data_IF_766391043045
#
_entry.id   IF_766391043045
#
_cell.length_a   1.000
_cell.length_b   1.000
_cell.length_c   1.000
_cell.angle_alpha   90.00
_cell.angle_beta   90.00
_cell.angle_gamma   90.00
#
_symmetry.space_group_name_H-M   'P 1'
#
loop_
_entity.id
_entity.type
_entity.pdbx_description
1 polymer ?
#
# COMPACT_ATOMS: atom_id res chain seq x y z
N UNK A 1 -0.14 -5.89 -1.88
CA UNK A 1 -1.36 -7.06 -1.67
C UNK A 1 -0.54 -7.27 -0.31
N UNK A 2 -1.50 -7.62 0.78
CA UNK A 2 -0.97 -7.86 1.90
C UNK A 2 -1.70 -9.49 2.21
N UNK A 3 -0.71 -10.40 2.79
CA UNK A 3 -0.59 -11.58 3.39
C UNK A 3 -0.63 -12.17 4.61
N UNK A 4 -1.64 -12.81 4.40
CA UNK A 4 -2.50 -13.39 5.66
C UNK A 4 -2.06 -15.08 5.94
N UNK A 5 -1.55 -15.17 7.28
CA UNK A 5 -1.14 -16.39 8.04
C UNK A 5 -2.36 -16.38 9.29
N UNK A 6 -2.96 -17.73 9.37
CA UNK A 6 -4.04 -17.84 10.67
C UNK A 6 -4.45 -16.57 10.73
N UNK A 7 -5.19 -15.73 9.62
CA UNK A 7 -6.12 -14.26 9.69
C UNK A 7 -5.27 -13.49 10.45
N UNK A 8 -4.02 -13.42 10.16
CA UNK A 8 -3.31 -12.37 10.87
C UNK A 8 -2.35 -11.52 9.83
N UNK A 9 -2.09 -10.35 9.48
CA UNK A 9 -1.49 -9.92 8.46
C UNK A 9 -0.22 -9.91 8.84
N UNK A 10 0.56 -10.67 8.06
CA UNK A 10 1.99 -10.71 8.18
C UNK A 10 2.82 -10.03 7.43
N UNK A 11 2.70 -9.54 6.08
CA UNK A 11 3.69 -8.74 4.73
C UNK A 11 2.45 -8.21 4.26
N UNK A 12 2.80 -6.81 3.68
CA UNK A 12 2.27 -6.14 2.71
C UNK A 12 3.59 -5.27 1.33
N UNK A 13 2.96 -5.87 0.37
CA UNK A 13 3.58 -5.66 -0.73
C UNK A 13 3.17 -3.95 -1.25
N UNK A 14 3.92 -3.25 -1.70
CA UNK A 14 3.76 -1.92 -1.65
C UNK A 14 4.83 -1.75 -3.28
N UNK A 15 3.81 -0.72 -3.96
CA UNK A 15 4.58 -0.67 -5.01
C UNK A 15 5.11 0.66 -5.51
N UNK A 16 6.51 0.32 -6.14
CA UNK A 16 7.04 1.55 -6.22
C UNK A 16 7.82 1.53 -7.82
N UNK A 17 8.16 2.77 -8.28
CA UNK A 17 9.02 3.06 -9.30
C UNK A 17 9.78 2.11 -9.71
N UNK A 18 10.69 1.36 -8.46
CA UNK A 18 11.57 0.29 -8.42
C UNK A 18 11.14 -0.88 -8.44
N UNK A 19 10.38 -0.96 -8.54
CA UNK A 19 9.61 -2.21 -8.54
C UNK A 19 8.61 -2.86 -7.50
N UNK A 20 9.03 -1.91 -6.55
CA UNK A 20 8.27 -1.93 -5.16
C UNK A 20 8.85 -3.44 -4.15
N UNK A 21 8.23 -3.28 -3.18
CA UNK A 21 8.69 -3.73 -1.89
C UNK A 21 7.59 -4.19 -0.79
N UNK A 22 8.64 -5.95 -0.38
CA UNK A 22 7.22 -6.26 0.71
C UNK A 22 8.31 -5.87 1.99
N UNK A 23 7.13 -5.58 3.16
CA UNK A 23 7.24 -4.94 4.18
C UNK A 23 6.69 -5.79 5.14
N UNK A 24 7.39 -6.38 6.36
CA UNK A 24 6.84 -6.69 7.73
C UNK A 24 5.41 -5.88 8.19
N UNK A 25 4.36 -6.43 8.15
CA UNK A 25 2.73 -5.55 8.74
C UNK A 25 3.36 -5.07 10.00
N UNK A 26 3.80 -5.48 10.81
CA UNK A 26 3.86 -5.14 11.92
C UNK A 26 4.68 -3.59 11.97
N UNK A 27 5.79 -3.56 11.44
CA UNK A 27 6.54 -2.13 11.30
C UNK A 27 6.09 -1.50 10.79
N UNK A 28 5.44 -0.64 9.80
CA UNK A 28 4.81 -0.43 9.53
C UNK A 28 3.80 1.04 10.61
N UNK A 29 3.91 2.33 10.04
CA UNK A 29 2.85 2.65 11.21
C UNK A 29 1.44 2.36 11.09
N UNK A 30 0.74 2.69 12.02
CA UNK A 30 -0.35 2.12 12.51
C UNK A 30 -1.61 2.90 13.02
N UNK A 31 -2.83 2.92 12.44
CA UNK A 31 -3.99 3.53 13.29
C UNK A 31 -5.37 2.84 13.60
N UNK A 32 -5.42 2.79 14.33
CA UNK A 32 -6.99 1.77 15.08
C UNK A 32 -6.48 0.13 14.40
N UNK A 33 -5.02 -0.13 14.69
CA UNK A 33 -4.72 -1.35 14.58
C UNK A 33 -4.89 -1.59 12.54
N UNK A 34 -4.61 -0.78 11.98
CA UNK A 34 -4.86 -0.96 10.46
C UNK A 34 -3.28 -0.24 10.12
N UNK A 35 -2.64 -0.71 9.26
CA UNK A 35 -1.40 -0.28 8.53
C UNK A 35 -1.56 0.92 7.81
N UNK A 36 -0.74 1.92 7.93
CA UNK A 36 -0.60 3.34 7.39
C UNK A 36 0.12 3.33 6.58
N UNK A 37 -0.37 3.45 4.85
CA UNK A 37 0.44 3.35 3.85
C UNK A 37 0.39 4.68 3.03
N UNK A 38 1.39 5.43 2.57
CA UNK A 38 1.61 6.71 1.94
C UNK A 38 1.82 6.40 0.56
N UNK A 39 0.35 7.35 -0.39
CA UNK A 39 0.34 7.37 -1.79
C UNK A 39 1.40 8.58 -1.68
N UNK A 40 1.65 8.44 -3.30
CA UNK A 40 2.13 9.82 -3.91
C UNK A 40 0.84 10.46 -4.91
N UNK A 41 1.81 11.69 -4.82
CA UNK A 41 0.61 12.38 -5.80
C UNK A 41 0.88 12.34 -7.15
N UNK A 42 -0.03 12.09 -7.73
CA UNK A 42 -0.34 11.65 -9.11
C UNK A 42 0.31 9.93 -9.93
N UNK A 43 0.74 9.54 -8.80
CA UNK A 43 1.17 8.32 -9.59
C UNK A 43 0.50 6.79 -9.28
N UNK A 44 1.11 5.75 -9.35
CA UNK A 44 0.17 4.36 -8.63
C UNK A 44 1.06 4.15 -7.92
N UNK A 45 2.11 4.70 -7.60
CA UNK A 45 3.21 4.35 -6.17
C UNK A 45 2.65 4.48 -4.67
N UNK A 46 3.40 3.49 -3.87
CA UNK A 46 2.56 3.53 -1.89
C UNK A 46 3.83 3.08 -1.65
N UNK A 47 4.31 3.62 -0.88
CA UNK A 47 5.14 3.56 0.41
C UNK A 47 5.40 3.24 1.68
N UNK A 48 5.92 2.70 2.75
CA UNK A 48 5.79 2.49 3.65
C UNK A 48 5.97 4.22 5.09
N UNK A 49 6.30 4.64 4.11
CA UNK A 49 6.80 5.80 5.03
C UNK A 49 6.58 7.32 4.09
N UNK A 50 6.02 8.52 5.08
CA UNK A 50 5.80 10.28 4.44
C UNK A 50 7.10 10.53 4.00
N UNK A 51 7.48 11.46 3.25
CA UNK A 51 8.57 12.25 2.59
C UNK A 51 9.08 11.83 1.16
N UNK A 52 10.10 12.33 0.95
CA UNK A 52 10.77 11.84 -0.52
C UNK A 52 11.13 10.35 -0.09
N UNK A 53 11.32 9.72 -1.87
CA UNK A 53 10.88 8.46 -1.71
C UNK A 53 12.05 8.07 -2.88
N UNK A 54 13.16 7.99 -2.84
CA UNK A 54 14.41 7.95 -3.82
C UNK A 54 14.00 6.62 -4.61
N UNK A 55 14.19 6.44 -5.98
CA UNK A 55 14.17 5.54 -6.60
C UNK A 55 14.94 5.99 -7.97
N UNK A 56 16.37 4.71 -8.18
CA UNK A 56 17.44 5.01 -8.58
C UNK A 56 18.19 5.72 -10.04
N UNK A 57 17.07 6.44 -10.34
CA UNK A 57 17.22 7.36 -11.19
C UNK A 57 18.50 8.63 -10.90
N UNK A 58 19.45 8.78 -11.77
CA UNK A 58 20.75 9.35 -11.22
C UNK A 58 20.56 10.49 -10.35
N UNK A 59 20.86 9.60 -9.21
CA UNK A 59 21.43 10.77 -7.86
C UNK A 59 20.14 11.42 -7.59
N UNK A 60 18.90 10.99 -7.82
CA UNK A 60 17.56 11.88 -7.23
C UNK A 60 17.14 12.75 -8.00
N UNK A 61 17.23 13.37 -8.93
CA UNK A 61 16.79 13.88 -9.82
C UNK A 61 15.69 13.99 -10.19
N UNK A 62 14.89 12.79 -9.77
CA UNK A 62 13.59 12.13 -10.16
C UNK A 62 13.83 11.10 -8.03
N UNK A 63 12.41 11.66 -7.92
CA UNK A 63 11.69 11.16 -6.54
C UNK A 63 10.17 11.25 -6.52
N UNK A 64 9.93 10.48 -5.40
CA UNK A 64 8.58 10.62 -5.24
C UNK A 64 7.95 10.66 -3.81
N UNK A 65 7.30 12.12 -3.93
CA UNK A 65 7.22 12.53 -2.64
C UNK A 65 5.34 12.45 -2.32
N UNK A 66 5.67 12.26 -0.64
CA UNK A 66 4.48 11.72 -0.06
C UNK A 66 4.01 12.88 1.03
N UNK A 67 2.57 12.44 1.34
CA UNK A 67 2.24 13.23 2.26
C UNK A 67 1.07 12.07 3.40
N UNK A 68 0.93 13.11 4.75
CA UNK A 68 0.30 13.00 5.68
C UNK A 68 -1.28 13.89 5.97
N UNK A 69 -1.47 14.68 4.92
CA UNK A 69 -2.23 15.87 4.97
C UNK A 69 -3.94 14.94 5.04
N UNK A 70 -4.07 14.14 3.78
CA UNK A 70 -5.00 13.46 3.97
C UNK A 70 -5.13 11.87 3.90
N UNK A 71 -5.68 11.57 5.19
CA UNK A 71 -5.77 9.75 5.41
C UNK A 71 -6.91 9.01 4.86
N UNK A 72 -7.74 8.04 4.02
CA UNK A 72 -8.66 7.37 3.69
C UNK A 72 -8.39 6.66 4.49
N UNK A 73 -9.46 6.08 5.23
CA UNK A 73 -10.26 5.03 6.19
C UNK A 73 -11.13 3.90 5.60
N UNK A 74 -10.44 3.01 5.09
CA UNK A 74 -11.02 1.94 4.25
C UNK A 74 -11.93 1.08 4.68
N UNK A 75 -12.38 1.62 6.01
CA UNK A 75 -13.57 0.90 7.29
C UNK A 75 -14.51 1.69 6.93
N UNK A 76 -14.57 2.91 6.64
CA UNK A 76 -15.59 3.84 6.73
C UNK A 76 -16.24 4.48 5.13
N UNK A 77 -15.55 3.66 3.82
CA UNK A 77 -16.29 3.69 2.39
C UNK A 77 -15.16 2.87 2.08
N UNK A 78 -15.54 1.86 1.38
CA UNK A 78 -15.12 1.18 0.32
C UNK A 78 -16.47 -0.02 -0.22
N UNK A 79 -15.34 0.18 -1.60
CA UNK A 79 -16.38 -1.21 -2.54
C UNK A 79 -15.22 -2.19 -2.75
N UNK A 80 -15.73 -3.75 -2.39
CA UNK A 80 -15.33 -4.96 -2.19
C UNK A 80 -15.95 -5.78 -2.91
N UNK A 81 -15.36 -6.96 -3.66
CA UNK A 81 -15.74 -8.06 -4.66
C UNK A 81 -15.44 -9.29 -4.00
N UNK A 82 -15.81 -10.63 -4.23
CA UNK A 82 -15.69 -11.64 -4.17
C UNK A 82 -15.55 -12.28 -5.31
N UNK A 83 -14.38 -12.69 -5.68
CA UNK A 83 -14.21 -13.58 -7.27
C UNK A 83 -14.03 -15.09 -7.11
N UNK A 84 -14.64 -15.80 -7.44
CA UNK A 84 -14.73 -17.31 -7.92
C UNK A 84 -13.69 -17.81 -8.83
N UNK A 85 -12.57 -18.12 -8.75
CA UNK A 85 -11.83 -18.25 -10.03
C UNK A 85 -11.79 -19.88 -10.75
N UNK A 86 -12.63 -20.10 -10.22
CA UNK A 86 -13.02 -21.54 -11.00
C UNK A 86 -14.03 -20.91 -11.82
N UNK A 87 -14.97 -20.17 -11.28
CA UNK A 87 -16.15 -19.98 -12.67
C UNK A 87 -16.25 -18.09 -13.10
N UNK A 88 -15.02 -17.37 -12.26
CA UNK A 88 -14.62 -16.38 -13.22
C UNK A 88 -15.77 -15.07 -12.59
N UNK A 89 -16.95 -15.61 -11.93
CA UNK A 89 -18.31 -14.57 -11.33
C UNK A 89 -17.60 -13.67 -9.72
N UNK A 90 -18.16 -12.74 -9.74
CA UNK A 90 -17.94 -12.04 -8.69
C UNK A 90 -19.04 -11.48 -8.12
N UNK A 91 -18.93 -11.53 -7.09
CA UNK A 91 -20.15 -11.00 -5.73
C UNK A 91 -19.53 -10.00 -4.95
N UNK A 92 -20.74 -9.20 -4.25
CA UNK A 92 -20.35 -8.07 -3.37
C UNK A 92 -20.72 -8.99 -2.16
#
# INVERSE_FOLDING_TARGET
MVHFVNSSPQYIYLSAHSGGTSYTYNTLSSQNSHAITYITTGTHTNYAMAGEQDYSLLFGLLHDTTGTDFSWDITKNYWGFWCNFSSGNFSS
#
